data_IF_702586992889
#
_entry.id   IF_702586992889
#
_cell.length_a   1.000
_cell.length_b   1.000
_cell.length_c   1.000
_cell.angle_alpha   90.00
_cell.angle_beta   90.00
_cell.angle_gamma   90.00
#
_symmetry.space_group_name_H-M   'P 1'
#
loop_
_entity.id
_entity.type
_entity.pdbx_description
1 polymer ?
#
# COMPACT_ATOMS: atom_id res chain seq x y z
N UNK A 1 -17.32 -13.40 -35.92
CA UNK A 1 -16.46 -12.74 -36.73
C UNK A 1 -14.86 -12.60 -36.66
N UNK A 2 -14.39 -13.12 -37.80
CA UNK A 2 -13.11 -13.79 -36.79
C UNK A 2 -11.92 -12.27 -36.96
N UNK A 3 -11.04 -12.27 -36.05
CA UNK A 3 -10.46 -10.93 -36.08
C UNK A 3 -9.22 -11.33 -36.74
N UNK A 4 -9.20 -10.25 -37.54
CA UNK A 4 -7.93 -10.35 -38.23
C UNK A 4 -7.20 -9.64 -37.84
N UNK A 5 -6.24 -10.44 -37.09
CA UNK A 5 -4.97 -9.94 -36.32
C UNK A 5 -4.16 -8.76 -37.49
N UNK A 6 -3.46 -7.55 -37.05
CA UNK A 6 -2.70 -6.70 -37.89
C UNK A 6 -1.53 -7.64 -38.12
N UNK A 7 -1.34 -7.12 -39.50
CA UNK A 7 0.06 -7.69 -40.59
C UNK A 7 0.92 -7.17 -39.74
N UNK A 8 2.07 -7.85 -39.77
CA UNK A 8 3.65 -7.25 -39.27
C UNK A 8 4.06 -6.09 -39.74
N UNK A 9 3.52 -5.99 -41.63
CA UNK A 9 4.03 -5.41 -42.28
C UNK A 9 3.06 -3.74 -41.94
N UNK A 10 1.78 -3.74 -41.52
CA UNK A 10 1.36 -2.56 -40.80
C UNK A 10 1.27 -2.36 -40.17
N UNK A 11 2.40 -3.11 -38.82
CA UNK A 11 3.02 -2.56 -37.73
C UNK A 11 4.81 -1.51 -38.46
N UNK A 12 5.18 -2.45 -39.29
CA UNK A 12 6.43 -1.71 -40.02
C UNK A 12 6.41 -0.71 -40.82
N UNK A 13 5.32 -0.26 -41.11
CA UNK A 13 4.67 0.57 -41.92
C UNK A 13 4.60 2.23 -40.88
N UNK A 14 3.72 1.76 -40.14
CA UNK A 14 3.61 2.75 -39.13
C UNK A 14 4.91 3.29 -37.74
N UNK A 15 5.38 2.26 -37.66
CA UNK A 15 7.11 2.39 -37.09
C UNK A 15 7.97 3.17 -38.16
N UNK A 16 7.95 3.27 -39.29
CA UNK A 16 8.51 3.70 -40.17
C UNK A 16 7.90 5.15 -40.42
N UNK A 17 6.49 5.58 -40.01
CA UNK A 17 6.00 7.18 -40.24
C UNK A 17 6.36 7.88 -39.18
N UNK A 18 6.66 6.75 -37.56
CA UNK A 18 6.68 7.45 -36.43
C UNK A 18 7.91 7.92 -36.67
N UNK A 19 9.02 7.11 -36.69
CA UNK A 19 10.11 7.27 -36.81
C UNK A 19 10.70 8.77 -37.94
N UNK A 20 10.36 8.36 -38.75
CA UNK A 20 10.84 9.56 -39.88
C UNK A 20 9.91 11.01 -39.05
N UNK A 21 8.60 10.71 -38.39
CA UNK A 21 8.15 11.85 -38.01
C UNK A 21 8.74 12.76 -36.45
N UNK A 22 9.15 11.96 -35.58
CA UNK A 22 9.86 11.87 -34.47
C UNK A 22 10.82 12.33 -34.78
N UNK A 23 11.68 12.22 -35.25
CA UNK A 23 13.35 12.41 -35.65
C UNK A 23 14.61 11.35 -34.63
N UNK A 24 15.66 12.22 -34.89
CA UNK A 24 16.80 11.07 -34.28
C UNK A 24 16.78 10.76 -32.81
N UNK A 25 15.69 12.05 -32.16
CA UNK A 25 16.21 11.81 -30.64
C UNK A 25 14.98 11.05 -30.41
N UNK A 26 14.36 10.61 -30.87
CA UNK A 26 13.22 8.98 -30.79
C UNK A 26 13.57 8.10 -31.45
N UNK A 27 13.67 6.52 -30.33
CA UNK A 27 14.04 5.61 -31.23
C UNK A 27 12.12 4.62 -30.97
N UNK A 28 11.82 4.11 -31.97
CA UNK A 28 10.69 3.49 -32.02
C UNK A 28 11.05 1.62 -32.46
N UNK A 29 10.26 1.41 -31.45
CA UNK A 29 10.86 -0.62 -31.71
C UNK A 29 9.53 -1.21 -31.53
N UNK A 30 9.35 -2.70 -32.16
CA UNK A 30 8.82 -3.93 -32.09
C UNK A 30 8.45 -4.42 -31.58
N UNK A 31 7.18 -5.13 -30.86
CA UNK A 31 7.29 -6.13 -29.98
C UNK A 31 8.02 -5.92 -28.70
N UNK A 32 8.08 -4.47 -28.25
CA UNK A 32 8.74 -4.54 -27.05
C UNK A 32 8.08 -4.29 -25.70
N UNK A 33 8.65 -5.18 -24.84
CA UNK A 33 8.55 -5.45 -23.18
C UNK A 33 8.86 -4.21 -22.35
N UNK A 34 7.71 -3.61 -21.91
CA UNK A 34 8.34 -2.71 -21.24
C UNK A 34 8.07 -3.12 -19.69
N UNK A 35 8.97 -2.81 -18.61
CA UNK A 35 8.88 -3.30 -17.51
C UNK A 35 8.34 -2.54 -16.65
N UNK A 36 7.55 -2.75 -15.19
CA UNK A 36 6.49 -1.83 -14.97
C UNK A 36 7.64 -1.07 -13.59
N UNK A 37 7.93 -0.29 -13.70
CA UNK A 37 8.82 0.58 -12.22
C UNK A 37 8.34 0.47 -11.23
N UNK A 38 7.03 -0.28 -10.61
CA UNK A 38 6.52 -0.45 -9.21
C UNK A 38 5.69 -1.79 -9.12
N UNK A 39 6.33 -2.97 -10.64
CA UNK A 39 6.06 -4.16 -10.51
C UNK A 39 6.83 -4.93 -11.02
N UNK A 40 6.54 -6.51 -10.88
CA UNK A 40 7.65 -7.75 -11.46
C UNK A 40 6.80 -7.80 -12.98
N UNK A 41 6.02 -6.70 -13.66
CA UNK A 41 5.32 -7.42 -14.87
C UNK A 41 6.05 -6.29 -15.91
N UNK A 42 5.87 -7.08 -16.82
CA UNK A 42 6.50 -7.22 -18.24
C UNK A 42 4.96 -6.49 -19.22
N UNK A 43 5.11 -5.66 -19.64
CA UNK A 43 3.54 -5.26 -20.19
C UNK A 43 4.11 -5.45 -21.70
N UNK A 44 3.84 -6.36 -23.31
CA UNK A 44 3.88 -6.48 -24.62
C UNK A 44 3.44 -5.22 -25.43
N UNK A 45 4.36 -4.56 -25.95
CA UNK A 45 3.25 -3.34 -27.09
C UNK A 45 4.23 -3.44 -28.30
N UNK A 46 2.92 -3.37 -29.59
CA UNK A 46 3.07 -3.51 -30.46
C UNK A 46 4.33 -2.79 -31.36
N UNK A 47 4.44 -0.96 -30.50
CA UNK A 47 5.12 -0.44 -30.52
C UNK A 47 5.81 0.66 -29.36
N UNK A 48 6.91 0.65 -29.27
CA UNK A 48 7.28 1.41 -28.04
C UNK A 48 8.11 2.75 -28.09
N UNK A 49 7.98 3.66 -28.35
CA UNK A 49 8.71 4.87 -28.40
C UNK A 49 9.55 5.13 -27.31
N UNK A 50 10.45 5.13 -27.17
CA UNK A 50 12.10 5.74 -26.65
C UNK A 50 12.18 6.88 -27.02
N UNK A 51 12.79 7.66 -25.14
CA UNK A 51 13.81 8.97 -25.49
C UNK A 51 14.77 9.12 -24.91
N UNK A 52 15.68 9.42 -25.06
CA UNK A 52 17.05 8.44 -24.06
C UNK A 52 16.95 7.57 -23.37
N UNK A 53 16.34 6.29 -24.44
CA UNK A 53 16.42 4.75 -24.25
C UNK A 53 15.43 4.51 -22.88
N UNK A 54 14.68 5.54 -22.69
CA UNK A 54 13.58 5.38 -21.64
C UNK A 54 12.44 5.29 -22.98
N UNK A 55 11.11 4.41 -22.44
CA UNK A 55 9.67 3.65 -22.88
C UNK A 55 9.02 5.08 -22.33
N UNK A 56 8.77 6.15 -23.85
CA UNK A 56 7.78 7.10 -23.58
C UNK A 56 6.67 7.00 -23.50
N UNK A 57 6.02 6.30 -25.17
CA UNK A 57 4.95 5.91 -25.47
C UNK A 57 4.72 4.77 -25.58
N UNK A 58 4.15 3.96 -25.34
CA UNK A 58 3.49 2.46 -25.72
C UNK A 58 2.21 2.78 -26.71
N UNK A 59 2.11 1.80 -27.66
CA UNK A 59 1.30 1.92 -29.10
C UNK A 59 0.50 0.51 -29.15
N UNK A 60 -0.45 0.11 -29.34
CA UNK A 60 -1.60 -0.61 -29.33
C UNK A 60 -1.78 -0.61 -30.98
N UNK A 61 -1.66 -1.32 -31.72
CA UNK A 61 -2.17 -1.83 -33.43
C UNK A 61 -3.61 -2.32 -33.45
N UNK A 62 -4.54 -1.80 -33.78
CA UNK A 62 -6.11 -2.59 -34.68
C UNK A 62 -6.23 -2.72 -35.47
N UNK A 63 -6.21 -3.99 -36.11
CA UNK A 63 -6.49 -3.64 -37.55
C UNK A 63 -8.29 -3.42 -37.57
N UNK A 64 -9.12 -3.32 -37.07
CA UNK A 64 -10.48 -3.16 -36.86
C UNK A 64 -11.45 -1.92 -35.86
N UNK A 65 -11.72 -1.07 -36.08
CA UNK A 65 -12.37 0.11 -35.39
C UNK A 65 -13.06 -0.73 -34.42
N UNK A 66 -13.86 -1.69 -34.34
CA UNK A 66 -14.60 -2.52 -33.32
C UNK A 66 -13.40 -2.55 -32.41
N UNK A 67 -12.67 -3.57 -32.45
CA UNK A 67 -11.11 -3.93 -31.68
C UNK A 67 -10.60 -2.83 -31.33
N UNK A 68 -10.68 -1.50 -31.52
CA UNK A 68 -10.17 -0.57 -30.83
C UNK A 68 -11.22 0.53 -30.19
N UNK A 69 -12.49 0.18 -30.32
CA UNK A 69 -13.74 0.43 -29.00
C UNK A 69 -14.00 -0.10 -28.06
N UNK A 70 -12.57 -1.52 -28.31
CA UNK A 70 -12.93 -2.48 -27.08
C UNK A 70 -12.08 -2.50 -25.84
N UNK A 71 -10.97 -1.94 -26.80
CA UNK A 71 -9.22 -1.45 -25.76
C UNK A 71 -9.75 -0.29 -25.37
N UNK A 72 -10.38 0.57 -25.62
CA UNK A 72 -10.47 2.07 -24.86
C UNK A 72 -11.64 1.86 -23.68
N UNK A 73 -12.10 0.65 -23.78
CA UNK A 73 -12.69 0.45 -22.18
C UNK A 73 -11.59 0.83 -21.04
N UNK A 74 -11.65 1.53 -20.12
CA UNK A 74 -11.18 1.83 -18.70
C UNK A 74 -10.35 0.94 -18.18
N UNK A 75 -10.92 -0.39 -18.47
CA UNK A 75 -11.21 -1.39 -17.62
C UNK A 75 -9.25 -2.19 -17.59
N UNK A 76 -8.92 -2.03 -19.13
CA UNK A 76 -8.37 -3.07 -19.63
C UNK A 76 -6.93 -2.50 -20.70
N UNK A 77 -6.86 -1.02 -21.04
CA UNK A 77 -5.67 -0.63 -21.64
C UNK A 77 -5.23 0.23 -21.04
N UNK A 78 -6.11 1.33 -20.52
CA UNK A 78 -5.19 2.06 -19.67
C UNK A 78 -4.84 1.73 -18.52
N UNK A 79 -4.95 0.95 -18.41
CA UNK A 79 -4.23 0.27 -16.87
C UNK A 79 -2.57 -0.32 -17.15
N UNK A 80 -2.62 -0.94 -18.72
CA UNK A 80 -0.86 -1.03 -19.33
C UNK A 80 -0.49 -0.74 -19.22
N UNK A 81 -0.72 0.88 -19.99
CA UNK A 81 0.31 2.20 -19.62
C UNK A 81 0.58 2.61 -18.97
N UNK A 82 -0.09 3.44 -17.33
CA UNK A 82 -0.28 3.37 -16.46
C UNK A 82 0.64 2.39 -15.80
N UNK A 83 0.68 0.95 -15.39
CA UNK A 83 1.40 0.21 -15.01
C UNK A 83 2.95 0.20 -15.72
N UNK A 84 2.92 0.42 -16.96
CA UNK A 84 4.12 0.56 -17.51
C UNK A 84 4.67 2.15 -17.36
N UNK A 85 4.34 3.14 -16.22
CA UNK A 85 4.66 4.18 -16.21
C UNK A 85 5.23 4.85 -17.88
N UNK A 86 4.43 4.65 -18.68
CA UNK A 86 4.44 5.25 -19.79
C UNK A 86 3.64 6.99 -19.96
N UNK A 87 3.99 7.85 -20.72
CA UNK A 87 3.50 9.13 -20.56
C UNK A 87 2.10 9.20 -21.22
N UNK A 88 2.58 8.71 -22.43
CA UNK A 88 1.27 8.44 -23.39
C UNK A 88 1.11 7.16 -23.93
N UNK A 89 -0.03 6.70 -23.74
CA UNK A 89 -0.12 5.68 -24.94
C UNK A 89 -1.22 5.64 -25.86
N UNK A 90 -1.29 5.00 -27.24
CA UNK A 90 -1.79 5.07 -28.74
C UNK A 90 -2.02 4.27 -28.32
N UNK A 91 -3.74 4.21 -28.97
CA UNK A 91 -4.27 2.57 -29.81
C UNK A 91 -4.63 3.28 -31.14
N UNK A 92 -4.33 2.48 -32.07
CA UNK A 92 -5.09 3.11 -33.61
C UNK A 92 -4.88 2.28 -34.74
N UNK A 93 -5.64 2.20 -35.53
CA UNK A 93 -5.45 0.96 -36.76
C UNK A 93 -4.89 1.73 -38.06
N UNK A 94 -4.32 2.95 -37.52
CA UNK A 94 -2.94 3.26 -38.69
C UNK A 94 -3.68 4.12 -39.66
N UNK A 95 -4.94 4.62 -39.64
CA UNK A 95 -5.84 4.98 -40.16
C UNK A 95 -5.75 6.71 -39.67
N UNK A 96 -5.89 7.57 -40.81
CA UNK A 96 -5.88 9.08 -40.40
C UNK A 96 -6.26 9.81 -39.31
N UNK A 97 -7.91 9.11 -39.12
CA UNK A 97 -8.88 9.39 -38.25
C UNK A 97 -9.04 8.09 -37.14
N UNK A 98 -7.74 7.37 -36.81
CA UNK A 98 -8.65 6.19 -35.92
C UNK A 98 -6.84 6.36 -35.06
N UNK A 99 -7.13 7.34 -34.40
CA UNK A 99 -5.72 7.64 -33.34
C UNK A 99 -6.64 8.12 -32.05
N UNK A 100 -6.32 7.28 -31.22
CA UNK A 100 -6.76 7.52 -29.68
C UNK A 100 -5.59 7.86 -28.63
N UNK A 101 -5.32 8.99 -28.41
CA UNK A 101 -4.49 9.65 -27.36
C UNK A 101 -4.97 9.18 -25.52
N UNK A 102 -4.15 8.82 -25.02
CA UNK A 102 -4.04 8.85 -23.73
C UNK A 102 -3.05 9.77 -23.29
N UNK A 103 -2.97 10.59 -21.84
CA UNK A 103 -2.17 10.70 -21.36
C UNK A 103 -2.23 10.78 -20.22
N UNK A 104 -1.02 10.59 -19.35
CA UNK A 104 -0.65 9.98 -17.88
C UNK A 104 -1.34 11.20 -17.48
N UNK A 105 -2.24 10.94 -16.22
CA UNK A 105 -2.98 12.08 -15.82
C UNK A 105 -4.53 12.27 -15.45
N UNK A 106 -4.92 12.11 -16.89
CA UNK A 106 -6.09 11.98 -17.99
C UNK A 106 -6.66 10.76 -17.58
N UNK A 107 -8.27 11.24 -17.96
CA UNK A 107 -8.89 9.94 -17.40
C UNK A 107 -9.45 9.66 -18.59
N UNK A 108 -9.01 8.38 -19.30
CA UNK A 108 -9.23 7.98 -20.49
C UNK A 108 -8.89 8.71 -21.91
N UNK A 109 -9.26 8.00 -22.65
CA UNK A 109 -8.54 8.19 -24.19
C UNK A 109 -9.20 9.27 -24.63
N UNK A 110 -8.77 10.10 -25.76
CA UNK A 110 -9.45 11.21 -26.76
C UNK A 110 -9.08 10.87 -28.01
N UNK A 111 -9.85 11.17 -28.74
CA UNK A 111 -10.12 10.58 -30.43
C UNK A 111 -8.72 11.81 -30.83
N UNK A 112 -7.45 11.56 -31.55
CA UNK A 112 -6.93 12.43 -31.94
C UNK A 112 -6.42 12.01 -33.68
N UNK A 113 -5.90 12.66 -33.89
CA UNK A 113 -4.53 12.41 -35.21
C UNK A 113 -3.09 12.11 -35.48
N UNK A 114 -2.59 11.87 -36.81
CA UNK A 114 -1.19 11.43 -36.49
C UNK A 114 -0.48 13.23 -35.89
N UNK A 115 -0.81 14.58 -36.76
CA UNK A 115 -0.28 15.28 -36.54
C UNK A 115 0.22 15.02 -35.16
N UNK A 116 -1.28 15.37 -34.57
CA UNK A 116 -1.62 16.51 -32.96
C UNK A 116 -0.86 15.11 -32.21
N UNK A 117 -0.40 14.03 -32.68
CA UNK A 117 0.03 13.10 -31.63
C UNK A 117 1.47 13.33 -31.64
N UNK A 118 1.90 13.82 -33.03
CA UNK A 118 3.51 13.94 -32.94
C UNK A 118 3.71 15.47 -32.54
N UNK A 119 3.06 16.17 -32.22
CA UNK A 119 2.89 17.53 -32.16
C UNK A 119 3.06 17.28 -30.51
N UNK A 120 2.33 16.73 -29.74
CA UNK A 120 2.42 16.52 -28.50
C UNK A 120 3.15 15.63 -27.58
N UNK A 121 3.81 14.35 -28.37
CA UNK A 121 5.14 13.91 -28.22
C UNK A 121 6.34 14.71 -27.97
N UNK A 122 6.38 15.81 -29.44
CA UNK A 122 8.03 16.27 -29.49
C UNK A 122 7.63 17.98 -28.37
N UNK A 123 6.56 18.70 -28.27
CA UNK A 123 6.09 19.45 -26.98
C UNK A 123 6.42 18.98 -26.07
N UNK A 124 6.71 17.91 -25.47
CA UNK A 124 6.91 17.45 -23.81
C UNK A 124 8.52 17.29 -23.70
N UNK A 125 8.71 18.29 -23.18
CA UNK A 125 10.38 19.19 -22.38
C UNK A 125 11.18 18.12 -22.94
N UNK A 126 11.84 18.15 -22.59
CA UNK A 126 13.33 17.20 -21.91
C UNK A 126 13.17 17.23 -20.44
N UNK A 127 13.97 16.44 -19.96
CA UNK A 127 13.97 16.79 -18.20
C UNK A 127 15.17 18.24 -18.11
N UNK A 128 14.30 19.19 -17.77
CA UNK A 128 14.98 20.42 -17.10
C UNK A 128 16.14 20.44 -16.31
N UNK A 129 16.96 21.48 -15.75
CA UNK A 129 17.90 21.20 -15.11
C UNK A 129 17.06 20.72 -13.61
N UNK A 130 17.94 20.09 -12.85
CA UNK A 130 17.75 19.50 -11.47
C UNK A 130 16.98 20.83 -10.45
N UNK A 131 15.85 20.71 -10.00
CA UNK A 131 15.20 21.80 -9.08
C UNK A 131 16.16 21.64 -8.15
N UNK A 132 16.27 23.51 -7.70
CA UNK A 132 17.22 23.48 -6.11
C UNK A 132 15.78 22.97 -5.80
N UNK A 133 16.35 22.47 -4.47
CA UNK A 133 15.48 21.86 -2.97
C UNK A 133 15.11 22.35 -2.32
N UNK A 134 14.93 23.55 -2.40
CA UNK A 134 14.40 24.53 -1.22
C UNK A 134 13.49 24.96 -1.99
N UNK A 135 13.53 24.96 -3.18
CA UNK A 135 12.27 25.83 -4.14
C UNK A 135 11.08 24.84 -4.60
N UNK A 136 12.58 22.84 -4.27
CA UNK A 136 11.38 22.10 -4.56
C UNK A 136 10.13 21.51 -2.88
N UNK A 137 11.03 22.31 -2.09
CA UNK A 137 10.19 21.63 -0.56
C UNK A 137 9.08 22.59 -0.54
N UNK A 138 9.23 23.97 -0.47
CA UNK A 138 8.40 25.24 -0.70
C UNK A 138 7.04 25.01 -1.61
N UNK A 139 7.56 24.29 -2.76
CA UNK A 139 6.38 23.59 -3.59
C UNK A 139 5.46 22.53 -3.44
N UNK A 140 6.29 21.41 -2.51
CA UNK A 140 5.43 20.44 -2.16
C UNK A 140 4.90 20.67 -1.01
N UNK A 141 5.54 21.60 0.30
CA UNK A 141 4.84 21.83 1.62
C UNK A 141 4.26 22.85 1.24
N UNK A 142 3.68 23.43 -0.22
CA UNK A 142 2.51 24.46 -0.32
C UNK A 142 1.88 23.64 -0.62
N UNK A 143 1.58 22.29 -1.15
CA UNK A 143 0.19 21.60 -0.99
C UNK A 143 -0.45 20.94 -0.12
N UNK A 144 0.26 21.00 1.23
CA UNK A 144 -0.80 21.07 2.34
C UNK A 144 -2.11 21.89 2.65
N UNK A 145 -3.08 21.18 2.96
CA UNK A 145 -3.91 22.09 2.79
C UNK A 145 -3.82 23.11 3.98
N UNK A 146 -4.35 24.45 3.77
CA UNK A 146 -4.80 25.60 4.74
C UNK A 146 -5.01 25.09 6.17
N UNK A 147 -5.99 24.61 6.26
CA UNK A 147 -7.20 24.41 7.70
C UNK A 147 -5.91 23.30 8.16
N UNK A 148 -4.80 22.39 7.62
CA UNK A 148 -4.17 22.01 8.50
C UNK A 148 -2.79 22.28 8.85
N UNK A 149 -2.66 23.20 8.49
CA UNK A 149 -1.24 23.88 8.68
C UNK A 149 -0.98 23.95 10.34
N UNK A 150 -0.24 23.28 10.52
CA UNK A 150 0.23 23.10 12.16
C UNK A 150 1.83 23.17 11.75
N UNK A 151 2.52 24.32 12.61
CA UNK A 151 3.70 24.75 12.29
C UNK A 151 5.05 23.60 12.49
N UNK A 152 4.44 23.21 13.73
CA UNK A 152 5.05 21.77 13.99
C UNK A 152 5.29 20.70 12.97
N UNK A 153 4.34 20.57 12.27
CA UNK A 153 4.04 19.55 11.23
C UNK A 153 4.91 19.90 9.82
N UNK A 154 4.90 21.72 9.59
CA UNK A 154 5.28 22.10 8.56
C UNK A 154 7.17 21.46 8.70
N UNK A 155 7.16 21.90 9.83
CA UNK A 155 8.85 22.00 10.04
C UNK A 155 9.23 21.17 10.14
N UNK A 156 9.06 19.98 10.84
CA UNK A 156 8.81 18.23 10.75
C UNK A 156 8.93 18.25 9.17
N UNK A 157 8.34 18.01 8.73
CA UNK A 157 8.30 17.74 7.18
C UNK A 157 9.49 18.57 6.74
N UNK A 158 9.82 19.85 6.86
CA UNK A 158 10.64 20.51 5.90
C UNK A 158 11.99 20.20 6.05
N UNK A 159 12.40 19.51 6.96
CA UNK A 159 13.43 19.00 7.69
C UNK A 159 14.05 18.06 6.83
N UNK A 160 13.11 17.43 6.12
CA UNK A 160 13.50 16.13 5.15
C UNK A 160 13.71 16.47 3.86
N UNK A 161 13.41 17.72 3.81
CA UNK A 161 13.91 18.29 2.18
C UNK A 161 15.39 18.59 2.40
N UNK A 162 16.25 18.19 2.07
CA UNK A 162 17.75 18.80 2.19
C UNK A 162 18.36 17.84 0.85
N UNK A 163 19.89 18.10 0.59
CA UNK A 163 19.92 17.53 -0.45
C UNK A 163 20.68 16.22 -0.79
N UNK A 164 20.84 15.78 0.71
CA UNK A 164 21.31 14.30 1.01
C UNK A 164 19.68 13.34 1.01
N UNK A 165 19.24 14.21 0.94
CA UNK A 165 17.53 12.93 1.09
C UNK A 165 16.87 12.75 -0.16
N UNK A 166 17.57 13.31 -0.87
CA UNK A 166 16.43 13.58 -2.20
C UNK A 166 17.59 13.44 -3.03
N UNK A 167 16.55 12.30 -3.87
CA UNK A 167 17.56 11.03 -5.24
C UNK A 167 16.66 11.68 -6.28
N UNK A 168 17.34 12.32 -7.12
CA UNK A 168 17.40 12.39 -8.60
C UNK A 168 17.60 11.30 -9.20
N UNK A 169 17.08 10.41 -10.26
CA UNK A 169 16.42 9.95 -11.04
C UNK A 169 16.67 10.31 -12.83
N UNK A 170 17.72 11.12 -12.94
CA UNK A 170 17.99 11.62 -14.10
C UNK A 170 17.29 10.91 -15.24
N UNK A 171 17.47 9.63 -15.53
CA UNK A 171 17.25 8.50 -16.31
C UNK A 171 15.45 8.46 -16.70
N UNK A 172 14.90 8.71 -15.72
CA UNK A 172 13.11 8.95 -15.29
C UNK A 172 13.45 9.62 -15.26
N UNK A 173 13.36 10.94 -14.61
CA UNK A 173 12.35 12.25 -14.49
C UNK A 173 11.93 11.97 -13.23
N UNK A 174 12.48 11.21 -11.99
CA UNK A 174 11.82 10.91 -11.18
C UNK A 174 13.10 11.60 -10.15
N UNK A 175 11.95 12.13 -9.05
CA UNK A 175 12.41 12.93 -7.48
C UNK A 175 11.92 11.33 -6.65
N UNK A 176 13.10 11.28 -5.50
CA UNK A 176 12.34 10.10 -4.48
C UNK A 176 12.91 10.70 -3.32
N UNK A 177 12.61 9.94 -2.35
CA UNK A 177 13.53 9.95 -0.79
C UNK A 177 14.71 9.04 -0.73
N UNK A 178 15.04 9.06 0.17
CA UNK A 178 16.15 7.78 0.51
C UNK A 178 14.53 7.15 1.68
N UNK A 179 15.05 5.77 1.26
CA UNK A 179 14.42 4.62 2.14
C UNK A 179 14.03 5.47 3.31
N UNK A 180 15.01 5.60 4.23
CA UNK A 180 14.17 6.26 5.74
C UNK A 180 14.07 7.74 6.32
N UNK A 181 14.26 8.41 5.05
CA UNK A 181 13.61 9.66 4.94
C UNK A 181 12.18 9.52 4.36
N UNK A 182 11.86 8.45 3.40
CA UNK A 182 10.48 8.27 3.11
C UNK A 182 9.88 7.68 4.15
N UNK A 183 10.10 6.92 5.02
CA UNK A 183 9.65 5.97 6.11
C UNK A 183 9.60 7.83 6.95
N UNK A 184 10.17 8.09 7.50
CA UNK A 184 10.17 9.20 8.21
C UNK A 184 9.05 10.54 7.87
N UNK A 185 9.36 10.66 6.67
CA UNK A 185 8.37 11.50 6.16
C UNK A 185 6.18 10.66 6.51
N UNK A 186 6.16 9.24 5.64
CA UNK A 186 4.55 9.25 6.23
C UNK A 186 4.46 8.94 8.17
N UNK A 187 5.22 8.45 8.58
CA UNK A 187 5.54 8.66 10.07
C UNK A 187 4.82 9.98 10.47
N UNK A 188 5.53 10.94 10.31
CA UNK A 188 5.00 12.10 10.16
C UNK A 188 3.75 13.05 9.62
N UNK A 189 3.14 12.36 8.78
CA UNK A 189 1.81 12.06 8.48
C UNK A 189 1.06 11.52 9.43
N UNK A 190 1.17 10.36 9.73
CA UNK A 190 0.17 9.67 10.98
C UNK A 190 0.28 10.38 12.47
N UNK A 191 -0.71 10.24 13.54
CA UNK A 191 -1.13 10.12 14.59
C UNK A 191 0.43 9.88 15.09
N UNK A 192 0.51 10.84 16.00
CA UNK A 192 1.88 10.83 16.87
C UNK A 192 1.44 9.66 18.36
N UNK A 193 2.13 8.92 18.49
CA UNK A 193 2.10 8.01 19.42
C UNK A 193 3.43 7.65 20.44
N UNK A 194 2.78 8.04 21.07
CA UNK A 194 3.97 7.77 22.47
C UNK A 194 3.07 6.52 23.25
N UNK A 195 3.14 5.23 22.70
CA UNK A 195 2.36 4.08 23.02
C UNK A 195 3.33 2.94 23.80
N UNK A 196 3.65 2.68 25.15
CA UNK A 196 4.60 1.66 25.46
C UNK A 196 3.70 0.48 25.91
N UNK A 197 2.47 0.59 25.39
CA UNK A 197 1.65 -0.83 25.35
C UNK A 197 0.59 -0.54 24.66
N UNK A 198 0.36 -1.83 23.60
CA UNK A 198 -0.92 -2.00 22.91
C UNK A 198 -1.78 -3.35 23.75
N UNK A 199 -3.29 -2.78 23.11
CA UNK A 199 -3.71 -4.43 23.06
C UNK A 199 -4.91 -4.64 21.85
N UNK A 200 -5.16 -6.18 22.09
CA UNK A 200 -5.83 -6.77 20.94
C UNK A 200 -6.60 -7.80 21.39
N UNK A 201 -7.96 -7.63 21.08
CA UNK A 201 -9.21 -8.17 21.44
C UNK A 201 -9.10 -9.54 19.90
N UNK A 202 -9.42 -10.70 20.52
CA UNK A 202 -9.67 -11.84 20.18
C UNK A 202 -10.29 -13.07 20.65
N UNK A 203 -10.51 -14.59 20.27
CA UNK A 203 -11.21 -15.60 20.90
C UNK A 203 -10.81 -15.96 21.88
N UNK A 204 -10.99 -17.03 22.79
CA UNK A 204 -10.49 -17.40 23.39
C UNK A 204 -9.67 -18.94 23.35
N UNK A 205 -10.16 -19.33 22.00
CA UNK A 205 -9.43 -20.12 21.18
C UNK A 205 -8.00 -19.90 20.77
N UNK A 206 -7.62 -18.91 20.41
CA UNK A 206 -6.48 -17.83 20.16
C UNK A 206 -5.33 -17.48 21.56
N UNK A 207 -6.02 -17.18 22.52
CA UNK A 207 -5.45 -17.19 24.03
C UNK A 207 -4.80 -18.78 23.81
N UNK A 208 -5.48 -19.56 23.86
CA UNK A 208 -5.21 -21.16 24.07
C UNK A 208 -4.27 -21.61 22.96
N UNK A 209 -4.21 -21.13 21.88
CA UNK A 209 -3.36 -21.66 20.60
C UNK A 209 -1.98 -20.71 20.94
N UNK A 210 -1.95 -19.73 21.38
CA UNK A 210 -0.93 -18.56 22.08
C UNK A 210 -0.22 -19.53 23.30
N UNK A 211 -0.89 -20.40 24.27
CA UNK A 211 -0.12 -21.06 25.08
C UNK A 211 0.27 -21.86 24.84
N UNK A 212 -0.12 -22.93 24.04
CA UNK A 212 -0.91 -24.11 23.55
C UNK A 212 1.27 -23.81 22.98
N UNK A 213 1.12 -23.58 21.63
CA UNK A 213 2.15 -22.96 20.83
C UNK A 213 2.79 -22.40 20.93
N UNK A 214 3.09 -21.52 21.47
CA UNK A 214 4.29 -20.39 22.25
C UNK A 214 4.49 -19.59 20.93
N UNK A 215 3.42 -19.23 20.20
CA UNK A 215 3.51 -18.22 18.49
C UNK A 215 2.51 -16.98 18.66
N UNK A 216 3.25 -15.95 18.15
CA UNK A 216 2.70 -14.46 17.85
C UNK A 216 2.15 -15.08 15.94
N UNK A 217 1.08 -14.78 16.36
CA UNK A 217 0.17 -15.45 14.93
C UNK A 217 0.17 -13.89 13.78
N UNK A 218 1.15 -13.49 13.03
CA UNK A 218 0.53 -12.08 12.35
C UNK A 218 -0.40 -12.87 10.72
N UNK A 219 -1.49 -12.14 10.30
CA UNK A 219 -2.61 -12.89 9.19
C UNK A 219 -1.74 -11.78 8.19
N UNK A 220 -1.87 -12.67 7.10
CA UNK A 220 -1.57 -12.16 6.10
C UNK A 220 -3.00 -10.54 5.41
N UNK A 221 -1.98 -9.57 4.70
CA UNK A 221 -3.84 -9.14 4.73
C UNK A 221 -4.62 -9.81 3.17
N UNK A 222 -4.23 -10.66 3.27
CA UNK A 222 -5.27 -11.52 2.32
C UNK A 222 -6.47 -11.99 3.38
N UNK A 223 -6.43 -11.78 4.53
CA UNK A 223 -7.51 -12.20 5.71
C UNK A 223 -8.21 -11.17 6.03
N UNK A 224 -7.77 -9.82 5.84
CA UNK A 224 -8.27 -8.91 5.85
C UNK A 224 -10.47 -9.27 5.82
N UNK A 225 -11.10 -8.81 7.08
CA UNK A 225 -12.27 -8.79 7.08
C UNK A 225 -13.03 -8.11 5.58
N UNK A 226 -12.53 -6.86 5.69
CA UNK A 226 -12.97 -6.09 4.29
C UNK A 226 -11.39 -5.76 3.57
N UNK A 227 -12.22 -6.68 2.02
CA UNK A 227 -11.07 -5.98 1.09
C UNK A 227 -10.94 -5.25 0.41
N UNK A 228 -11.99 -4.23 1.14
CA UNK A 228 -11.77 -2.42 0.44
C UNK A 228 -10.60 -1.75 1.51
N UNK A 229 -10.34 -2.83 2.82
CA UNK A 229 -9.07 -2.18 3.32
C UNK A 229 -7.92 -2.07 3.06
N UNK A 230 -7.20 -2.67 1.91
CA UNK A 230 -5.58 -3.10 1.59
C UNK A 230 -6.06 -2.17 0.40
N UNK A 231 -7.12 -1.61 -0.29
CA UNK A 231 -7.21 -0.49 -1.90
C UNK A 231 -7.77 0.58 -1.23
N UNK A 232 -7.91 1.13 -0.36
CA UNK A 232 -8.47 2.50 0.58
C UNK A 232 -7.77 3.27 0.06
N UNK A 233 -6.28 3.48 0.59
CA UNK A 233 -5.70 4.40 0.27
C UNK A 233 -5.40 4.94 -0.88
N UNK A 234 -4.84 3.33 -2.07
CA UNK A 234 -5.03 3.54 -3.46
C UNK A 234 -5.95 4.22 -4.40
N UNK A 235 -7.53 3.29 -3.97
CA UNK A 235 -8.59 4.61 -4.44
C UNK A 235 -8.70 5.78 -3.87
N UNK A 236 -8.30 6.21 -3.01
CA UNK A 236 -8.54 7.53 -2.62
C UNK A 236 -7.86 8.18 -3.74
N UNK A 237 -6.70 8.08 -3.74
CA UNK A 237 -5.73 9.16 -4.43
C UNK A 237 -5.70 8.79 -5.97
N UNK A 238 -6.79 8.16 -6.43
CA UNK A 238 -6.86 8.05 -8.33
C UNK A 238 -6.18 7.00 -8.64
N UNK A 239 -5.17 6.56 -7.82
CA UNK A 239 -4.81 5.46 -8.77
C UNK A 239 -5.43 4.31 -8.54
N UNK A 240 -6.59 3.76 -8.32
CA UNK A 240 -7.41 2.80 -8.06
C UNK A 240 -7.50 1.37 -9.42
N UNK A 241 -6.67 2.32 -10.45
CA UNK A 241 -6.60 1.26 -12.00
C UNK A 241 -5.81 -0.30 -10.93
N UNK A 242 -4.86 0.15 -9.74
CA UNK A 242 -3.59 -1.11 -9.22
C UNK A 242 -4.64 -2.21 -8.66
N UNK A 243 -5.84 -1.41 -8.13
CA UNK A 243 -6.60 -2.21 -7.10
C UNK A 243 -6.98 -3.68 -7.45
N UNK A 244 -6.73 -4.47 -8.53
CA UNK A 244 -7.38 -5.65 -8.84
C UNK A 244 -6.35 -6.78 -9.90
N UNK A 245 -5.03 -6.23 -9.99
CA UNK A 245 -3.68 -7.03 -10.30
C UNK A 245 -3.03 -8.23 -9.27
N UNK A 246 -2.88 -9.28 -10.23
CA UNK A 246 -2.19 -10.63 -9.40
C UNK A 246 -1.27 -10.18 -8.53
N UNK A 247 -0.64 -8.38 -8.59
CA UNK A 247 0.24 -8.30 -7.58
C UNK A 247 -0.60 -7.88 -6.24
N UNK A 248 -1.47 -7.24 -6.28
CA UNK A 248 -1.98 -7.10 -5.17
C UNK A 248 -2.04 -7.97 -4.19
N UNK A 249 -2.48 -9.42 -4.65
CA UNK A 249 -2.65 -10.66 -4.02
C UNK A 249 -0.81 -10.94 -3.56
N UNK A 250 -0.03 -11.01 -4.88
CA UNK A 250 1.36 -11.35 -4.05
C UNK A 250 1.98 -10.28 -3.16
N UNK A 251 1.47 -9.15 -3.29
CA UNK A 251 2.07 -8.57 -2.28
C UNK A 251 1.31 -8.42 -0.92
N UNK A 252 -0.24 -8.63 -0.77
CA UNK A 252 -0.88 -9.12 0.45
C UNK A 252 -0.29 -10.36 1.23
N UNK A 253 0.15 -11.44 0.23
CA UNK A 253 0.55 -12.70 0.84
C UNK A 253 1.85 -12.45 1.57
N UNK A 254 3.04 -11.63 1.18
CA UNK A 254 4.25 -10.91 1.72
C UNK A 254 4.26 -10.22 2.68
N UNK A 255 2.78 -9.55 2.93
CA UNK A 255 2.52 -8.81 3.97
C UNK A 255 1.86 -9.08 5.27
N UNK A 256 1.54 -9.25 5.89
CA UNK A 256 1.69 -9.52 7.29
C UNK A 256 0.90 -8.65 8.41
N UNK A 257 0.11 -8.31 9.14
CA UNK A 257 -0.33 -7.69 10.05
C UNK A 257 -0.76 -8.14 11.36
N UNK A 258 -0.57 -7.79 12.78
CA UNK A 258 -1.13 -7.42 14.01
C UNK A 258 -1.97 -6.12 14.02
N UNK A 259 -3.11 -6.22 13.78
CA UNK A 259 -3.66 -4.91 14.40
C UNK A 259 -4.33 -5.05 15.76
N UNK A 260 -3.61 -3.85 16.64
CA UNK A 260 -3.70 -3.78 17.95
C UNK A 260 -5.05 -2.35 18.00
N UNK A 261 -5.12 -2.17 19.69
CA UNK A 261 -5.96 -0.40 19.91
C UNK A 261 -4.81 0.07 20.74
N UNK A 262 -5.25 1.07 20.81
CA UNK A 262 -4.21 1.73 22.14
C UNK A 262 -4.76 1.48 23.30
N UNK A 263 -3.67 1.83 24.25
CA UNK A 263 -3.48 1.18 25.71
C UNK A 263 -5.18 1.66 26.37
N UNK A 264 -5.55 2.88 25.73
CA UNK A 264 -6.73 3.20 26.49
C UNK A 264 -8.15 2.22 26.12
N UNK A 265 -8.14 1.75 25.28
CA UNK A 265 -9.16 0.69 24.76
C UNK A 265 -8.53 -0.62 25.57
N UNK A 266 -7.99 -0.42 26.87
CA UNK A 266 -7.80 -2.04 27.18
C UNK A 266 -9.04 -2.53 28.40
N UNK A 267 -9.76 -3.49 28.13
CA UNK A 267 -10.85 -3.86 28.49
C UNK A 267 -12.30 -2.26 28.49
N UNK A 268 -12.38 -2.26 26.95
CA UNK A 268 -13.26 -1.18 26.42
C UNK A 268 -14.61 -2.71 26.26
N UNK A 269 -15.82 -1.63 26.24
CA UNK A 269 -17.07 -2.61 26.07
C UNK A 269 -17.33 -2.55 24.80
N UNK A 270 -16.91 -1.44 23.16
CA UNK A 270 -17.25 -1.57 22.43
C UNK A 270 -16.03 -2.77 21.56
N UNK A 271 -14.86 -2.34 22.17
CA UNK A 271 -14.02 -3.27 21.34
C UNK A 271 -14.19 -5.34 21.85
N UNK A 272 -14.95 -5.08 23.48
CA UNK A 272 -15.33 -6.17 23.50
C UNK A 272 -16.65 -6.72 22.64
N UNK A 273 -17.25 -5.84 21.99
CA UNK A 273 -18.86 -6.12 21.42
C UNK A 273 -17.89 -6.70 19.90
N UNK A 274 -17.24 -5.44 19.33
CA UNK A 274 -16.97 -5.80 18.01
C UNK A 274 -15.50 -6.64 18.03
N UNK A 275 -14.82 -7.17 18.75
CA UNK A 275 -13.94 -8.02 18.57
C UNK A 275 -13.43 -9.23 19.43
N UNK A 276 -13.77 -9.22 20.23
CA UNK A 276 -14.23 -10.11 21.91
C UNK A 276 -15.00 -10.95 21.75
N UNK A 277 -15.39 -11.62 20.19
CA UNK A 277 -16.41 -12.36 20.47
C UNK A 277 -17.66 -12.05 21.12
N UNK A 278 -18.37 -11.00 20.60
CA UNK A 278 -19.15 -10.26 22.06
C UNK A 278 -18.88 -10.44 23.47
N UNK A 279 -17.75 -9.83 23.43
CA UNK A 279 -17.41 -9.95 25.19
C UNK A 279 -17.27 -11.60 25.75
N UNK A 280 -17.44 -12.72 25.00
CA UNK A 280 -17.00 -13.93 25.33
C UNK A 280 -15.64 -14.16 25.17
N UNK A 281 -14.52 -13.39 24.17
CA UNK A 281 -13.43 -13.60 24.23
C UNK A 281 -12.29 -13.48 25.25
N UNK A 282 -10.97 -12.52 24.53
CA UNK A 282 -9.92 -12.33 25.24
C UNK A 282 -9.70 -11.01 24.79
N UNK A 283 -9.15 -9.81 25.80
CA UNK A 283 -8.12 -9.04 25.49
C UNK A 283 -6.46 -9.49 25.65
N UNK A 284 -5.82 -9.12 24.81
CA UNK A 284 -4.13 -9.81 24.98
C UNK A 284 -3.51 -8.03 25.35
N UNK A 285 -2.87 -8.10 26.37
CA UNK A 285 -1.93 -6.71 26.02
C UNK A 285 -0.63 -7.07 26.18
N UNK A 286 0.10 -6.08 25.16
CA UNK A 286 1.02 -6.39 24.98
C UNK A 286 2.25 -4.69 25.49
N UNK A 287 3.39 -4.93 26.05
CA UNK A 287 4.35 -4.17 25.62
C UNK A 287 4.86 -4.09 24.46
N UNK A 288 5.33 -2.93 23.89
CA UNK A 288 6.27 -2.39 22.71
C UNK A 288 7.74 -2.12 23.06
N UNK A 289 8.12 -2.87 22.11
CA UNK A 289 9.73 -2.53 22.32
C UNK A 289 10.21 -1.78 20.92
N UNK A 290 10.39 -0.89 21.21
CA UNK A 290 10.04 0.44 20.11
C UNK A 290 12.02 0.38 19.10
N UNK A 291 12.73 0.05 20.15
CA UNK A 291 14.28 -0.29 19.78
C UNK A 291 13.98 -1.64 18.46
N UNK A 292 13.24 -1.91 18.14
CA UNK A 292 12.45 -3.27 17.29
C UNK A 292 11.90 -3.09 16.27
N UNK A 293 11.39 -1.65 16.21
CA UNK A 293 10.61 -1.11 15.24
C UNK A 293 11.26 -0.91 14.31
N UNK A 294 11.39 -0.17 12.99
CA UNK A 294 11.51 0.23 11.73
C UNK A 294 13.15 -0.32 11.25
N UNK A 295 13.41 -1.38 11.69
CA UNK A 295 14.69 -2.75 10.91
C UNK A 295 14.00 -3.20 9.66
N UNK A 296 13.78 -2.64 8.94
CA UNK A 296 13.17 -3.12 7.44
C UNK A 296 12.29 -3.94 7.33
N UNK A 297 11.59 -4.47 8.40
CA UNK A 297 10.72 -5.71 8.06
C UNK A 297 9.72 -4.98 8.90
N UNK A 298 9.96 -4.76 10.47
CA UNK A 298 8.47 -4.37 10.77
C UNK A 298 8.19 -3.06 10.82
N UNK A 299 7.21 -2.94 10.65
CA UNK A 299 6.44 -0.93 10.60
C UNK A 299 5.39 -0.99 11.67
N UNK A 300 5.25 -0.44 12.65
CA UNK A 300 4.41 0.01 13.53
C UNK A 300 4.25 1.61 14.03
N UNK A 301 2.85 1.65 13.35
CA UNK A 301 2.11 2.85 13.75
C UNK A 301 0.88 3.34 14.07
N UNK A 302 0.25 4.22 14.51
CA UNK A 302 -1.21 4.52 14.30
C UNK A 302 -1.91 4.90 12.83
N UNK A 303 -3.51 3.86 12.89
CA UNK A 303 -3.83 3.90 12.02
C UNK A 303 -4.57 5.51 11.61
N UNK A 304 -4.24 6.47 10.38
CA UNK A 304 -4.86 7.67 9.98
C UNK A 304 -5.94 7.53 9.36
N UNK A 305 -7.01 7.87 9.91
CA UNK A 305 -8.76 8.20 10.12
C UNK A 305 -9.16 9.42 8.86
N UNK A 306 -9.68 9.25 7.88
CA UNK A 306 -10.12 10.51 7.58
C UNK A 306 -10.52 11.15 8.34
N UNK A 307 -11.14 12.57 7.67
CA UNK A 307 -11.82 13.75 8.68
C UNK A 307 -13.39 13.34 8.55
N UNK A 308 -13.83 12.86 7.40
CA UNK A 308 -15.28 12.30 6.77
C UNK A 308 -14.86 11.22 5.98
N UNK A 309 -16.09 10.60 5.42
CA UNK A 309 -16.55 10.01 4.72
C UNK A 309 -15.74 10.68 3.10
N UNK A 310 -15.52 11.55 3.55
CA UNK A 310 -15.40 12.64 1.81
C UNK A 310 -13.77 13.20 1.85
N UNK A 311 -13.48 13.18 3.66
CA UNK A 311 -12.10 13.79 3.38
C UNK A 311 -11.00 12.97 4.20
N UNK A 312 -9.80 12.72 3.76
CA UNK A 312 -8.48 12.54 4.24
C UNK A 312 -7.60 13.32 3.99
N UNK A 313 -7.03 14.61 4.32
CA UNK A 313 -5.88 15.30 3.88
C UNK A 313 -4.83 14.88 3.41
N UNK A 314 -4.18 13.88 4.66
CA UNK A 314 -3.30 13.04 4.49
C UNK A 314 -2.99 12.33 2.95
N UNK A 315 -4.27 11.72 2.75
CA UNK A 315 -4.55 11.07 1.48
C UNK A 315 -4.22 11.90 -0.02
N UNK A 316 -4.87 13.13 0.51
CA UNK A 316 -5.10 14.76 -0.59
C UNK A 316 -3.75 15.20 -0.19
N UNK A 317 -3.07 15.46 0.38
CA UNK A 317 -1.78 15.72 0.38
C UNK A 317 -0.84 14.52 -0.52
N UNK A 318 -0.37 13.28 -0.15
CA UNK A 318 -0.05 12.37 -0.83
C UNK A 318 -0.66 12.29 -2.56
N UNK A 319 -1.73 12.49 -2.85
CA UNK A 319 -2.38 12.56 -4.06
C UNK A 319 -1.78 13.64 -4.45
N UNK A 320 -1.66 14.84 -3.54
CA UNK A 320 -1.23 15.99 -4.94
C UNK A 320 0.09 15.91 -5.11
N UNK A 321 1.29 15.74 -4.13
CA UNK A 321 2.62 14.76 -4.33
C UNK A 321 3.00 14.30 -5.51
N UNK A 322 2.20 13.10 -5.53
CA UNK A 322 1.97 11.94 -6.74
C UNK A 322 1.61 12.95 -8.07
N UNK A 323 0.83 13.62 -8.14
CA UNK A 323 0.42 14.53 -9.50
C UNK A 323 1.25 15.41 -9.44
N UNK A 324 2.61 15.78 -9.03
CA UNK A 324 3.28 16.94 -8.97
C UNK A 324 3.94 16.86 -10.11
N UNK A 325 4.50 17.74 -11.38
CA UNK A 325 5.15 17.60 -11.83
C UNK A 325 6.04 18.75 -12.51
N UNK A 326 7.43 19.26 -12.43
CA UNK A 326 7.70 20.50 -13.10
C UNK A 326 8.88 20.26 -13.91
N UNK A 327 8.88 20.35 -14.84
CA UNK A 327 10.21 20.60 -16.33
C UNK A 327 10.67 18.72 -16.31
N UNK A 328 9.34 18.00 -16.73
CA UNK A 328 9.73 16.73 -16.73
C UNK A 328 9.52 16.02 -15.68
N UNK A 329 10.38 16.88 -14.36
CA UNK A 329 10.26 15.68 -13.37
C UNK A 329 9.00 15.96 -12.34
N UNK A 330 8.98 14.47 -11.76
CA UNK A 330 7.91 13.71 -11.04
C UNK A 330 8.41 13.24 -9.65
N UNK A 331 7.84 13.46 -8.51
CA UNK A 331 8.01 12.71 -7.30
C UNK A 331 7.03 11.50 -7.50
N UNK A 332 8.41 10.31 -6.73
CA UNK A 332 7.57 8.87 -6.49
C UNK A 332 7.84 9.02 -4.73
N UNK A 333 6.92 8.01 -4.61
CA UNK A 333 6.97 7.05 -3.15
C UNK A 333 7.59 5.86 -3.51
N UNK A 334 8.74 5.22 -2.92
CA UNK A 334 9.34 3.90 -3.49
C UNK A 334 8.82 2.77 -2.25
N UNK A 335 8.38 3.30 -1.41
CA UNK A 335 7.75 2.86 -0.15
C UNK A 335 6.09 2.72 0.38
N UNK A 336 5.64 3.36 -1.00
CA UNK A 336 4.38 3.25 -0.43
C UNK A 336 3.01 2.12 -0.49
N UNK A 337 4.07 0.93 -1.31
CA UNK A 337 3.27 -0.38 -1.08
C UNK A 337 3.19 -0.68 0.88
N UNK A 338 4.63 -0.26 1.22
CA UNK A 338 4.00 -0.59 3.57
C UNK A 338 2.68 0.42 3.84
N UNK A 339 3.05 1.70 3.62
CA UNK A 339 2.27 2.82 4.70
C UNK A 339 1.05 3.36 3.93
N UNK A 340 0.63 2.75 2.55
CA UNK A 340 -0.76 2.56 2.33
C UNK A 340 -1.76 1.75 2.85
N UNK A 341 -0.69 0.83 4.02
CA UNK A 341 -1.89 0.41 4.59
C UNK A 341 -2.39 0.79 6.19
N UNK A 342 -1.25 1.96 6.53
CA UNK A 342 -1.72 2.69 7.51
C UNK A 342 -2.72 3.63 7.39
N UNK A 343 -3.75 3.88 6.32
CA UNK A 343 -4.66 5.00 6.18
C UNK A 343 -6.24 3.65 5.94
N UNK A 344 -7.25 4.27 6.57
CA UNK A 344 -8.79 3.73 6.75
C UNK A 344 -9.76 4.92 6.67
N UNK A 345 -10.42 4.39 6.31
CA UNK A 345 -12.05 4.88 6.28
C UNK A 345 -12.31 5.44 7.62
N UNK A 346 -12.96 6.44 7.56
CA UNK A 346 -13.49 7.36 8.79
C UNK A 346 -14.60 6.65 9.57
N UNK A 347 -15.54 5.76 8.91
CA UNK A 347 -15.70 4.87 9.70
C UNK A 347 -15.79 3.93 10.49
N UNK A 348 -14.05 3.27 10.49
CA UNK A 348 -13.64 2.90 11.68
C UNK A 348 -12.62 3.68 12.15
N UNK A 349 -13.13 4.74 12.49
CA UNK A 349 -12.25 5.61 13.77
C UNK A 349 -11.96 5.50 14.93
N UNK A 350 -13.69 4.88 15.45
CA UNK A 350 -13.49 4.16 17.00
C UNK A 350 -12.99 2.66 17.32
N UNK A 351 -12.23 2.15 16.12
CA UNK A 351 -11.13 1.48 16.03
C UNK A 351 -9.69 2.00 17.00
N UNK A 352 -9.29 3.07 16.84
CA UNK A 352 -8.22 3.85 17.22
C UNK A 352 -7.18 2.67 17.16
N UNK A 353 -7.38 2.11 16.01
CA UNK A 353 -6.57 0.80 15.49
C UNK A 353 -4.57 1.36 15.64
N UNK A 354 -3.84 0.49 15.99
CA UNK A 354 -2.62 0.54 15.88
C UNK A 354 -2.01 -0.38 14.90
N UNK A 355 -1.15 -0.65 13.81
CA UNK A 355 -1.00 -1.73 13.26
C UNK A 355 0.60 -1.87 13.66
N UNK A 356 0.59 -3.64 13.60
CA UNK A 356 1.82 -3.78 12.96
C UNK A 356 1.93 -4.79 11.75
N UNK A 357 2.57 -4.21 10.98
CA UNK A 357 2.80 -4.60 9.51
C UNK A 357 4.23 -5.53 9.50
N UNK A 358 4.38 -6.80 9.22
CA UNK A 358 5.44 -7.22 9.08
C UNK A 358 5.99 -7.80 7.21
N UNK A 359 6.84 -7.05 6.98
CA UNK A 359 6.84 -7.61 5.40
C UNK A 359 8.69 -8.71 5.49
N UNK A 360 7.76 -9.97 4.81
CA UNK A 360 8.04 -10.97 5.05
C UNK A 360 9.41 -10.64 3.35
N UNK A 361 10.50 -11.05 3.75
CA UNK A 361 11.03 -11.37 2.71
C UNK A 361 11.58 -12.88 2.16
N UNK A 362 11.78 -12.88 0.90
CA UNK A 362 11.84 -14.56 0.00
C UNK A 362 12.67 -15.62 1.26
N UNK A 363 13.90 -14.60 1.56
CA UNK A 363 14.92 -15.36 2.08
C UNK A 363 14.50 -15.80 3.94
N UNK A 364 13.23 -15.19 4.47
CA UNK A 364 12.72 -15.18 5.23
C UNK A 364 12.32 -16.79 6.37
N UNK A 365 13.16 -16.76 7.28
CA UNK A 365 13.13 -18.52 7.76
C UNK A 365 12.03 -18.22 8.44
N UNK A 366 10.85 -17.19 8.64
CA UNK A 366 9.98 -17.54 9.84
C UNK A 366 9.26 -18.34 9.15
N UNK A 367 8.39 -19.34 9.95
CA UNK A 367 7.34 -20.39 9.43
C UNK A 367 5.70 -19.56 8.75
N UNK A 368 5.70 -20.03 7.81
CA UNK A 368 4.53 -19.80 7.14
C UNK A 368 3.58 -20.90 7.18
N UNK A 369 2.46 -20.98 7.65
CA UNK A 369 1.25 -21.70 8.19
C UNK A 369 -0.21 -21.42 6.63
N UNK A 370 -0.45 -21.92 6.21
CA UNK A 370 -1.43 -22.13 5.58
C UNK A 370 -2.41 -21.85 6.52
N UNK A 371 -3.69 -21.21 6.39
CA UNK A 371 -4.98 -21.58 6.91
C UNK A 371 -6.22 -21.11 6.49
N UNK A 372 -7.57 -21.99 6.68
CA UNK A 372 -9.13 -21.28 6.26
C UNK A 372 -9.20 -20.43 7.10
N UNK A 373 -10.04 -19.59 7.15
CA UNK A 373 -10.63 -18.62 8.26
C UNK A 373 -11.90 -19.03 8.86
N UNK A 374 -12.24 -18.44 9.57
CA UNK A 374 -13.32 -19.67 10.66
C UNK A 374 -14.63 -20.00 10.36
N UNK A 375 -14.87 -19.24 8.85
CA UNK A 375 -16.15 -19.71 8.19
C UNK A 375 -15.68 -20.64 7.15
N UNK A 376 -14.11 -21.09 6.74
CA UNK A 376 -13.74 -21.92 5.92
C UNK A 376 -14.28 -21.32 4.64
N UNK A 377 -14.29 -20.16 4.50
CA UNK A 377 -14.32 -19.57 2.83
C UNK A 377 -13.05 -18.74 2.02
N UNK A 378 -11.92 -18.77 2.95
CA UNK A 378 -10.88 -17.84 3.06
C UNK A 378 -9.65 -18.14 3.29
N UNK A 379 -8.74 -18.73 2.07
CA UNK A 379 -7.66 -19.54 2.47
C UNK A 379 -6.69 -18.73 2.56
N UNK A 380 -5.76 -18.51 3.22
CA UNK A 380 -4.82 -17.39 4.09
C UNK A 380 -3.49 -17.92 4.60
N UNK A 381 -2.11 -17.36 4.50
CA UNK A 381 -1.49 -17.39 5.60
C UNK A 381 -1.14 -16.92 7.15
N UNK A 382 -0.61 -17.24 7.83
CA UNK A 382 0.26 -17.08 8.92
C UNK A 382 1.36 -16.46 8.79
N UNK A 383 2.26 -15.54 9.70
CA UNK A 383 3.34 -15.76 9.91
C UNK A 383 3.60 -15.82 11.48
N UNK A 384 4.56 -17.07 12.16
CA UNK A 384 4.41 -17.17 13.15
C UNK A 384 6.03 -16.84 14.20
N UNK A 385 5.56 -16.65 14.97
CA UNK A 385 7.01 -15.87 15.69
C UNK A 385 6.92 -16.23 16.66
N UNK A 386 8.36 -17.06 16.96
CA UNK A 386 8.30 -17.69 18.63
C UNK A 386 7.56 -16.60 19.77
N UNK A 387 7.47 -16.48 20.74
CA UNK A 387 7.52 -15.52 21.81
C UNK A 387 8.65 -15.56 22.66
N UNK A 388 9.64 -15.96 22.15
CA UNK A 388 10.92 -15.95 22.44
C UNK A 388 11.80 -15.31 21.71
N UNK A 389 11.32 -14.79 20.57
CA UNK A 389 11.56 -14.27 19.29
C UNK A 389 12.04 -12.99 19.89
N UNK A 390 13.42 -12.58 19.35
CA UNK A 390 13.97 -11.20 20.70
C UNK A 390 14.10 -10.27 19.43
N UNK A 391 13.82 -10.29 18.25
CA UNK A 391 13.36 -9.52 17.01
C UNK A 391 11.87 -8.91 17.03
N UNK A 392 11.04 -10.28 17.00
CA UNK A 392 9.73 -9.15 17.53
C UNK A 392 9.07 -8.25 18.52
N UNK A 393 8.76 -7.14 17.98
CA UNK A 393 8.55 -6.01 18.82
C UNK A 393 7.24 -5.77 19.89
N UNK A 394 6.66 -6.84 19.87
CA UNK A 394 5.65 -6.61 20.72
C UNK A 394 6.16 -7.85 21.66
N UNK A 395 5.85 -7.82 22.90
CA UNK A 395 5.68 -8.75 24.37
C UNK A 395 4.53 -8.78 25.17
N UNK A 396 4.13 -10.21 25.01
CA UNK A 396 3.06 -10.61 26.06
C UNK A 396 2.99 -9.99 27.45
N UNK A 397 2.52 -9.03 28.16
CA UNK A 397 2.19 -8.66 29.51
C UNK A 397 0.83 -9.33 29.93
N UNK A 398 0.33 -8.98 29.75
CA UNK A 398 -1.59 -9.96 30.48
C UNK A 398 -1.87 -9.99 29.42
N UNK A 399 -3.61 -11.00 29.86
CA UNK A 399 -4.41 -11.29 28.95
C UNK A 399 -6.08 -10.97 30.13
N UNK A 400 -6.63 -10.48 29.81
CA UNK A 400 -7.97 -10.05 30.11
C UNK A 400 -9.46 -11.18 29.62
N UNK A 401 -9.86 -12.23 30.51
CA UNK A 401 -10.98 -12.95 29.76
C UNK A 401 -12.22 -12.18 30.06
N UNK A 402 -13.06 -11.87 28.87
CA UNK A 402 -14.20 -11.00 28.43
C UNK A 402 -15.17 -11.51 29.83
N UNK A 403 -16.07 -10.62 29.56
CA UNK A 403 -17.29 -10.47 30.88
C UNK A 403 -18.39 -11.80 30.60
N UNK A 404 -18.25 -11.71 29.34
CA UNK A 404 -19.82 -12.83 29.03
C UNK A 404 -19.16 -14.22 28.81
N UNK A 405 -17.65 -14.42 29.13
CA UNK A 405 -17.11 -15.86 29.27
C UNK A 405 -18.05 -16.78 30.05
N UNK A 406 -18.24 -17.76 29.41
CA UNK A 406 -18.69 -19.18 30.31
C UNK A 406 -17.97 -19.78 31.32
N UNK A 407 -18.21 -19.87 32.38
CA UNK A 407 -17.21 -20.77 33.66
C UNK A 407 -15.76 -19.79 33.76
N UNK A 408 -16.24 -18.43 32.88
CA UNK A 408 -14.89 -17.47 33.42
C UNK A 408 -13.80 -17.83 34.42
N UNK A 409 -14.10 -17.77 36.04
CA UNK A 409 -13.33 -18.38 36.69
C UNK A 409 -12.20 -19.90 36.19
N UNK A 410 -13.05 -20.86 36.13
CA UNK A 410 -12.62 -21.95 35.30
C UNK A 410 -11.70 -21.60 34.14
N UNK A 411 -11.66 -20.78 33.32
CA UNK A 411 -10.90 -20.74 32.23
C UNK A 411 -9.72 -19.69 32.77
N UNK A 412 -9.70 -19.01 34.07
CA UNK A 412 -9.03 -17.85 34.44
C UNK A 412 -7.95 -18.65 34.98
N UNK A 413 -8.42 -19.91 35.97
CA UNK A 413 -7.60 -20.90 36.50
C UNK A 413 -6.72 -22.06 35.91
N UNK A 414 -7.24 -21.92 34.77
CA UNK A 414 -6.88 -23.00 33.62
C UNK A 414 -6.04 -22.26 32.75
N UNK A 415 -6.24 -21.41 32.26
CA UNK A 415 -5.18 -20.56 31.66
C UNK A 415 -4.06 -20.02 32.21
N UNK A 416 -4.14 -19.75 33.53
CA UNK A 416 -2.83 -19.46 34.43
C UNK A 416 -1.84 -20.79 34.39
N UNK A 417 -2.49 -21.85 35.23
CA UNK A 417 -1.82 -23.19 35.15
C UNK A 417 -0.90 -23.76 33.78
N UNK A 418 -1.98 -23.23 32.40
CA UNK A 418 -1.15 -23.20 31.06
C UNK A 418 -0.21 -22.52 31.38
N UNK A 419 0.14 -21.25 31.61
CA UNK A 419 1.13 -20.01 31.60
C UNK A 419 2.00 -20.65 32.73
N UNK A 420 1.39 -21.47 33.17
CA UNK A 420 2.99 -21.36 34.67
C UNK A 420 3.73 -22.59 34.04
N UNK A 421 3.25 -23.94 33.02
CA UNK A 421 3.86 -24.48 32.74
C UNK A 421 4.61 -24.41 31.33
N UNK A 422 3.90 -23.33 30.35
CA UNK A 422 4.42 -23.32 29.14
C UNK A 422 5.33 -21.44 29.29
N UNK A 423 5.08 -20.78 30.46
CA UNK A 423 6.19 -20.12 30.44
C UNK A 423 5.76 -18.61 29.55
N UNK A 424 4.84 -18.47 29.31
CA UNK A 424 3.93 -17.89 28.13
C UNK A 424 4.40 -15.84 28.16
N UNK A 425 4.10 -15.56 29.88
CA UNK A 425 3.80 -14.28 30.44
C UNK A 425 5.11 -14.84 31.81
N UNK A 426 6.12 -14.30 30.87
CA UNK A 426 7.42 -14.92 32.14
C UNK A 426 7.55 -13.77 33.17
N UNK A 427 7.16 -12.48 33.60
CA UNK A 427 7.96 -11.42 34.50
C UNK A 427 6.51 -10.72 35.98
N UNK A 428 5.43 -11.80 35.19
CA UNK A 428 3.86 -12.08 36.38
C UNK A 428 4.06 -12.90 37.30
N UNK A 429 3.50 -12.64 38.68
CA UNK A 429 3.15 -14.04 38.80
C UNK A 429 2.20 -14.90 38.51
N UNK A 430 2.23 -16.03 38.53
CA UNK A 430 1.42 -17.25 37.42
C UNK A 430 0.10 -16.95 38.02
N UNK A 431 -0.93 -16.57 38.63
CA UNK A 431 -1.92 -16.47 38.65
C UNK A 431 -2.66 -14.65 38.51
N UNK A 432 -1.65 -13.78 38.14
CA UNK A 432 -1.46 -12.58 37.79
C UNK A 432 -1.64 -12.59 36.05
N UNK A 433 -1.09 -13.39 35.67
CA UNK A 433 -1.16 -13.05 34.47
C UNK A 433 -1.85 -13.09 33.64
N UNK A 434 -3.04 -13.63 33.11
CA UNK A 434 -4.89 -13.87 33.57
C UNK A 434 -5.98 -13.49 34.45
N UNK A 435 -6.49 -12.76 34.17
CA UNK A 435 -7.43 -11.47 34.77
C UNK A 435 -8.88 -11.73 34.60
N UNK A 436 -9.68 -11.69 34.97
CA UNK A 436 -11.13 -11.31 34.52
C UNK A 436 -11.24 -9.84 34.00
N UNK A 437 -12.03 -9.31 33.31
CA UNK A 437 -12.68 -7.91 32.80
C UNK A 437 -13.26 -7.23 34.14
N UNK A 438 -13.29 -6.22 34.21
CA UNK A 438 -13.46 -5.43 35.33
C UNK A 438 -15.08 -4.59 35.08
N UNK A 439 -15.45 -5.05 33.76
CA UNK A 439 -17.11 -4.94 33.44
C UNK A 439 -17.73 -6.09 33.66
N UNK A 440 -18.92 -5.47 35.21
CA UNK A 440 -19.51 -6.17 35.93
C UNK A 440 -21.18 -6.75 35.21
N UNK A 441 -21.39 -5.51 34.90
CA UNK A 441 -23.05 -5.32 34.00
C UNK A 441 -22.97 -5.22 33.06
N UNK A 442 -22.47 -6.12 32.26
CA UNK A 442 -22.57 -6.18 30.77
C UNK A 442 -23.58 -7.51 30.88
N UNK A 443 -24.85 -7.22 30.26
CA UNK A 443 -25.59 -8.11 29.90
C UNK A 443 -25.89 -8.81 28.44
#
# INVERSE_FOLDING_TARGET
MSSVNPTTEDIERLQKQLSKALGNEYQVEMDTAVSSPYFNIKNIFDLVIFRNDIPFVGIEYKSVLSSIQIELRPTFFYRRFQESNLKYGICTSGKENHFYLWKRGEFGFQESDFASIINAIKQDLPLGERLNINDFAVEILGLLPDSIVDVELYKNLDKLFTEENIIFDDTKGYISFDQKVEDAFFKTLLPQMNVSKVCRYTSLNNLFLLLKEKHHCLCSLTCMNDIGETSYADNWIGDGAYAESYKTVDENNNSYILSCCDSDKIDDLTMWRLYGQNAMGTCLVYNVNEELIDNNSFFFAPVSYGQSETEHWQLDFIGNILSWSKNGWRFKFNRWYIWKHFFKSYLFKDEQEIRLLYIRSKDSNIERRWIMDSTNSIASSLCLFDIENSKFPLSLSSAIIGPKCSQQASNIAQFNYMNFQQKVFRRIRWNEAITASRINDYR
#
